data_IF_667178608822
#
_entry.id   IF_667178608822
#
_cell.length_a   1.000
_cell.length_b   1.000
_cell.length_c   1.000
_cell.angle_alpha   90.00
_cell.angle_beta   90.00
_cell.angle_gamma   90.00
#
_symmetry.space_group_name_H-M   'P 1'
#
loop_
_entity.id
_entity.type
_entity.pdbx_description
1 polymer ?
#
# COMPACT_ATOMS: atom_id res chain seq x y z
N UNK A 1 19.18 1.61 9.81
CA UNK A 1 18.90 2.77 9.59
C UNK A 1 18.43 3.88 10.88
N UNK A 2 19.60 5.05 10.87
CA UNK A 2 19.57 5.96 11.52
C UNK A 2 19.16 5.17 13.24
N UNK A 3 20.20 4.14 13.35
CA UNK A 3 19.94 3.59 14.66
C UNK A 3 18.90 2.88 14.97
N UNK A 4 17.87 2.53 14.35
CA UNK A 4 17.19 1.71 14.18
C UNK A 4 16.85 0.22 13.62
N UNK A 5 16.74 -0.69 13.88
CA UNK A 5 16.55 -1.92 13.38
C UNK A 5 15.33 -2.13 12.37
N UNK A 6 15.79 -2.66 10.90
CA UNK A 6 14.97 -2.71 10.40
C UNK A 6 14.94 -3.91 9.14
N UNK A 7 14.00 -4.10 8.79
CA UNK A 7 13.85 -5.26 7.57
C UNK A 7 13.51 -4.39 6.30
N UNK A 8 14.37 -4.68 5.09
CA UNK A 8 14.46 -4.16 4.02
C UNK A 8 13.73 -4.95 3.17
N UNK A 9 12.85 -4.97 2.32
CA UNK A 9 12.48 -5.55 1.25
C UNK A 9 13.23 -4.61 -0.22
N UNK A 10 14.15 -5.06 -0.81
CA UNK A 10 14.50 -4.81 -1.76
C UNK A 10 14.17 -5.43 -3.08
N UNK A 11 12.95 -4.61 -3.54
CA UNK A 11 11.94 -5.56 -4.59
C UNK A 11 10.54 -5.65 -3.70
N UNK A 12 9.49 -6.31 -4.35
CA UNK A 12 8.37 -6.98 -4.57
C UNK A 12 7.76 -7.58 -5.60
N UNK A 13 7.20 -8.76 -5.02
CA UNK A 13 6.26 -9.18 -5.66
C UNK A 13 4.59 -8.77 -6.30
N UNK A 14 4.14 -8.48 -7.98
CA UNK A 14 3.28 -8.17 -8.22
C UNK A 14 2.02 -9.35 -8.43
N UNK A 15 1.21 -9.16 -8.27
CA UNK A 15 -0.02 -10.02 -9.01
C UNK A 15 -0.13 -10.41 -10.70
N UNK A 16 -0.25 -9.65 -10.62
CA UNK A 16 0.29 -9.85 -12.57
C UNK A 16 1.71 -10.92 -13.32
N UNK A 17 2.60 -11.15 -12.38
CA UNK A 17 3.57 -11.78 -12.29
C UNK A 17 3.37 -13.00 -11.87
N UNK A 18 2.09 -13.15 -10.92
CA UNK A 18 2.28 -14.54 -10.28
C UNK A 18 0.67 -15.29 -10.07
N UNK A 19 -0.36 -15.07 -11.09
CA UNK A 19 -1.53 -15.23 -11.41
C UNK A 19 -2.67 -14.86 -10.41
N UNK A 20 -2.56 -13.62 -10.22
CA UNK A 20 -3.00 -12.83 -9.63
C UNK A 20 -3.41 -13.80 -7.40
N UNK A 21 -1.67 -14.61 -7.55
CA UNK A 21 -2.15 -14.80 -6.28
C UNK A 21 -1.26 -13.81 -5.04
N UNK A 22 -2.24 -13.06 -4.70
CA UNK A 22 -2.22 -12.12 -3.51
C UNK A 22 -1.69 -12.24 -2.44
N UNK A 23 -1.95 -13.59 -1.83
CA UNK A 23 -1.41 -14.15 -0.85
C UNK A 23 -0.29 -14.62 -0.76
N UNK A 24 0.47 -15.22 -2.25
CA UNK A 24 1.84 -14.89 -1.96
C UNK A 24 2.61 -14.04 -2.31
N UNK A 25 1.57 -12.72 -2.85
CA UNK A 25 2.16 -11.52 -2.64
C UNK A 25 2.63 -10.76 -1.25
N UNK A 26 1.31 -11.04 -0.73
CA UNK A 26 1.54 -10.60 0.49
C UNK A 26 2.11 -10.98 1.98
N UNK A 27 2.68 -12.42 1.41
CA UNK A 27 3.63 -13.49 2.38
C UNK A 27 4.64 -12.83 2.76
N UNK A 28 5.39 -11.82 2.34
CA UNK A 28 6.46 -11.64 3.29
C UNK A 28 5.85 -10.42 4.27
N UNK A 29 4.76 -10.00 4.46
CA UNK A 29 4.24 -9.23 5.72
C UNK A 29 4.13 -10.38 6.96
N UNK A 30 3.44 -11.44 6.82
CA UNK A 30 3.35 -12.16 7.66
C UNK A 30 5.00 -12.69 8.26
N UNK A 31 5.42 -12.95 7.13
CA UNK A 31 7.22 -13.20 8.36
C UNK A 31 7.69 -11.98 8.85
N UNK A 32 7.35 -10.70 8.23
CA UNK A 32 7.78 -9.46 9.13
C UNK A 32 7.01 -8.92 10.35
N UNK A 33 6.13 -9.79 10.40
CA UNK A 33 4.89 -9.93 11.50
C UNK A 33 5.54 -10.98 12.63
N UNK A 34 5.93 -11.97 12.43
CA UNK A 34 6.65 -13.10 12.90
C UNK A 34 8.08 -12.65 13.63
N UNK A 35 8.98 -11.73 13.03
CA UNK A 35 10.13 -11.05 13.33
C UNK A 35 10.16 -10.14 13.74
N UNK A 36 8.58 -9.91 14.46
CA UNK A 36 8.62 -8.64 15.82
C UNK A 36 8.06 -7.36 14.72
N UNK A 37 8.03 -7.00 13.70
CA UNK A 37 7.97 -5.86 13.15
C UNK A 37 6.49 -5.41 13.68
N UNK A 38 6.47 -3.77 14.03
CA UNK A 38 5.03 -2.94 14.48
C UNK A 38 4.79 -2.18 13.24
N UNK A 39 5.59 -1.40 12.52
CA UNK A 39 5.55 -0.46 11.86
C UNK A 39 5.85 -0.81 10.91
N UNK A 40 5.16 -1.03 9.14
CA UNK A 40 5.42 -1.38 8.33
C UNK A 40 5.27 0.34 7.38
N UNK A 41 6.20 0.34 6.68
CA UNK A 41 6.25 1.52 5.54
C UNK A 41 6.37 0.75 4.30
N UNK A 42 5.21 0.72 3.06
CA UNK A 42 5.08 0.26 1.59
C UNK A 42 4.99 2.13 0.78
N UNK A 43 6.23 1.50 0.19
CA UNK A 43 6.57 2.35 -1.18
C UNK A 43 6.42 1.65 -2.46
N UNK A 44 5.32 2.76 -3.46
CA UNK A 44 5.74 2.02 -4.78
C UNK A 44 5.78 3.36 -5.65
N UNK A 45 5.93 3.06 -7.15
CA UNK A 45 5.57 4.18 -8.38
C UNK A 45 3.98 3.98 -8.45
N UNK A 46 3.66 4.95 -8.90
CA UNK A 46 2.00 5.41 -9.65
C UNK A 46 2.07 6.13 -10.11
N UNK A 47 0.95 5.90 -11.44
CA UNK A 47 0.12 7.12 -12.20
C UNK A 47 -0.25 8.19 -11.34
N UNK A 48 -0.36 9.65 -11.82
CA UNK A 48 -0.52 10.55 -10.71
C UNK A 48 -2.13 10.91 -11.69
N UNK A 49 -3.20 10.44 -11.52
CA UNK A 49 -4.63 10.75 -12.00
C UNK A 49 -4.89 12.35 -11.53
N UNK A 50 -4.79 12.47 -10.21
CA UNK A 50 -5.04 14.26 -9.59
C UNK A 50 -4.15 15.05 -11.08
N UNK A 51 -4.74 16.22 -11.31
CA UNK A 51 -4.10 17.46 -12.22
C UNK A 51 -3.12 17.93 -11.60
N UNK A 52 -3.15 18.56 -10.76
CA UNK A 52 -2.31 19.38 -9.51
C UNK A 52 -1.03 18.26 -9.23
N UNK A 53 -0.68 17.20 -9.12
CA UNK A 53 0.31 16.00 -9.24
C UNK A 53 1.19 16.70 -10.54
N UNK A 54 2.73 16.73 -10.08
CA UNK A 54 3.58 16.17 -11.39
C UNK A 54 4.38 15.32 -11.28
N UNK A 55 5.34 14.75 -11.92
CA UNK A 55 6.22 13.76 -12.13
C UNK A 55 7.24 14.22 -11.00
N UNK A 56 7.30 12.92 -9.98
CA UNK A 56 8.53 12.93 -9.09
C UNK A 56 7.89 13.90 -7.84
N UNK A 57 6.21 13.71 -7.91
CA UNK A 57 5.87 14.60 -6.48
C UNK A 57 5.73 12.90 -5.67
N UNK A 58 5.68 13.30 -4.16
CA UNK A 58 5.61 12.37 -3.27
C UNK A 58 3.73 12.69 -2.87
N UNK A 59 3.25 11.40 -3.07
CA UNK A 59 2.17 11.32 -2.23
C UNK A 59 1.79 10.47 -1.15
N UNK A 60 1.52 10.58 0.08
CA UNK A 60 1.31 10.15 1.31
C UNK A 60 -0.41 8.98 1.13
N UNK A 61 -0.21 7.93 1.54
CA UNK A 61 -1.70 7.44 1.31
C UNK A 61 -2.13 7.25 2.27
N UNK A 62 -3.70 7.85 1.95
CA UNK A 62 -4.67 8.01 3.47
C UNK A 62 -5.32 7.06 3.34
N UNK A 63 -5.86 6.18 2.50
CA UNK A 63 -7.16 5.49 2.13
C UNK A 63 -6.36 4.85 0.33
N UNK A 64 -7.14 3.76 0.34
CA UNK A 64 -6.97 3.14 -1.04
C UNK A 64 -8.67 2.59 -1.36
N UNK A 65 -8.50 2.24 -2.61
CA UNK A 65 -9.84 1.44 -3.00
C UNK A 65 -8.59 -0.26 -4.15
N UNK A 66 -8.93 -1.09 -3.20
CA UNK A 66 -8.77 -1.77 -3.85
C UNK A 66 -9.41 -3.06 -4.46
N UNK A 67 -9.48 -3.14 -5.71
CA UNK A 67 -10.30 -3.16 -7.17
C UNK A 67 -10.31 -5.02 -7.12
N UNK A 68 -8.87 -5.58 -7.41
CA UNK A 68 -9.17 -7.09 -7.42
C UNK A 68 -10.03 -7.73 -6.03
N UNK A 69 -9.98 -6.78 -5.11
CA UNK A 69 -10.45 -7.37 -3.98
C UNK A 69 -11.92 -7.42 -3.86
N UNK A 70 -12.69 -6.64 -4.36
CA UNK A 70 -13.96 -6.26 -5.01
C UNK A 70 -14.38 -7.45 -5.59
N UNK A 71 -13.87 -7.78 -6.12
CA UNK A 71 -14.16 -8.92 -7.36
C UNK A 71 -13.86 -10.01 -6.70
N UNK A 72 -12.89 -10.72 -5.42
CA UNK A 72 -13.38 -11.90 -4.58
C UNK A 72 -11.50 -11.72 -4.49
N UNK A 73 -10.41 -11.21 -5.44
CA UNK A 73 -9.26 -11.16 -5.36
C UNK A 73 -8.51 -10.61 -4.16
N UNK A 74 -8.31 -11.44 -2.83
CA UNK A 74 -7.56 -10.88 -1.79
C UNK A 74 -6.85 -11.58 -1.21
N UNK A 75 -5.74 -11.41 -0.15
CA UNK A 75 -4.65 -12.27 0.52
C UNK A 75 -5.66 -12.92 1.57
N UNK A 76 -6.79 -12.22 2.00
CA UNK A 76 -7.52 -12.61 2.89
C UNK A 76 -8.14 -13.94 2.56
N UNK A 77 -8.39 -14.36 1.22
CA UNK A 77 -9.33 -15.26 0.95
C UNK A 77 -9.12 -16.56 0.92
N UNK A 78 -8.48 -17.33 2.28
CA UNK A 78 -8.32 -18.77 2.28
C UNK A 78 -8.59 -19.09 3.57
N UNK A 79 -8.43 -20.31 4.34
CA UNK A 79 -8.62 -20.82 5.57
C UNK A 79 -8.30 -19.51 6.78
N UNK A 80 -8.34 -18.68 7.60
CA UNK A 80 -8.55 -18.49 8.57
C UNK A 80 -7.75 -18.45 9.45
N UNK A 81 -6.15 -18.17 10.17
CA UNK A 81 -5.53 -18.58 11.19
C UNK A 81 -5.45 -17.44 12.03
N UNK A 82 -6.13 -17.86 13.22
CA UNK A 82 -6.45 -17.12 14.47
C UNK A 82 -5.02 -16.34 15.18
N UNK A 83 -4.15 -17.07 14.52
CA UNK A 83 -2.27 -16.32 15.11
C UNK A 83 -2.19 -14.96 14.37
N UNK A 84 -2.88 -14.97 13.23
CA UNK A 84 -2.69 -13.50 12.46
C UNK A 84 -3.68 -12.57 12.33
N UNK A 85 -4.82 -12.81 13.03
CA UNK A 85 -5.66 -12.21 13.32
C UNK A 85 -7.33 -12.64 13.17
N UNK A 86 -8.55 -11.85 13.32
CA UNK A 86 -9.70 -11.86 13.15
C UNK A 86 -10.27 -12.20 11.48
N UNK A 87 -11.02 -13.29 11.54
CA UNK A 87 -11.61 -13.69 10.38
C UNK A 87 -11.59 -12.02 9.37
N UNK A 88 -12.89 -11.01 9.69
CA UNK A 88 -13.21 -10.28 9.23
C UNK A 88 -12.60 -8.72 9.80
N UNK A 89 -11.63 -8.38 9.19
CA UNK A 89 -10.57 -7.43 9.67
C UNK A 89 -11.22 -5.74 9.02
N UNK A 90 -11.36 -4.44 9.66
CA UNK A 90 -11.64 -3.66 9.57
C UNK A 90 -10.45 -2.82 8.45
N UNK A 91 -11.09 -1.98 7.76
CA UNK A 91 -10.02 -1.06 6.89
C UNK A 91 -9.40 0.20 6.86
N UNK A 92 -10.94 0.57 8.34
CA UNK A 92 -11.17 2.17 8.34
C UNK A 92 -10.03 2.93 8.83
N UNK A 93 -8.78 2.44 9.54
CA UNK A 93 -7.95 3.23 10.04
C UNK A 93 -6.65 2.22 9.40
N UNK A 94 -6.90 2.50 8.41
CA UNK A 94 -5.43 1.02 7.46
C UNK A 94 -4.09 1.77 7.47
N UNK A 95 -4.37 2.79 7.47
CA UNK A 95 -2.96 4.19 7.04
C UNK A 95 -3.29 5.01 8.51
N UNK A 96 -2.19 4.56 9.31
CA UNK A 96 -2.17 5.25 10.96
C UNK A 96 -2.26 7.07 10.66
N UNK A 97 -3.29 7.24 11.49
CA UNK A 97 -3.09 9.04 11.47
C UNK A 97 -2.18 9.38 12.33
N UNK A 98 -1.56 8.99 13.09
CA UNK A 98 -0.43 9.48 14.29
C UNK A 98 0.85 9.46 12.61
N UNK A 99 1.12 8.58 12.40
CA UNK A 99 2.43 8.69 10.88
C UNK A 99 2.30 9.33 10.22
N UNK A 100 0.82 9.73 9.75
CA UNK A 100 0.20 10.52 9.02
C UNK A 100 1.06 12.03 9.16
N UNK A 101 0.16 12.43 10.06
CA UNK A 101 0.50 13.52 10.90
C UNK A 101 2.04 13.83 10.74
N UNK A 102 3.05 12.83 10.86
CA UNK A 102 4.11 13.04 11.52
C UNK A 102 5.28 13.11 10.10
N UNK A 103 4.87 12.72 9.21
CA UNK A 103 5.12 12.32 7.59
C UNK A 103 4.95 14.36 6.88
N UNK A 104 3.64 14.72 7.06
CA UNK A 104 3.10 16.08 6.60
C UNK A 104 4.09 17.07 7.50
N UNK A 105 4.33 16.87 8.79
CA UNK A 105 5.09 17.82 9.55
C UNK A 105 6.34 17.60 9.04
N UNK A 106 7.38 16.56 9.04
CA UNK A 106 8.16 16.59 8.32
C UNK A 106 8.87 17.17 6.81
N UNK A 107 7.39 16.60 6.04
CA UNK A 107 8.04 17.58 4.44
C UNK A 107 7.76 18.75 4.93
N UNK A 108 6.56 19.41 5.29
CA UNK A 108 6.89 20.72 6.11
C UNK A 108 8.27 21.64 6.49
N UNK A 109 8.95 20.75 6.93
CA UNK A 109 10.00 21.16 8.26
C UNK A 109 11.18 21.26 6.79
N UNK A 110 11.25 20.49 6.42
CA UNK A 110 11.77 19.82 5.04
C UNK A 110 11.90 20.74 3.82
N UNK A 111 10.93 21.36 3.17
CA UNK A 111 10.09 22.37 2.23
C UNK A 111 10.12 21.19 1.15
N UNK A 112 9.78 20.26 1.31
CA UNK A 112 9.30 19.07 0.72
C UNK A 112 7.77 19.31 0.51
N UNK A 113 7.19 19.12 -1.07
CA UNK A 113 6.20 19.13 -1.65
C UNK A 113 5.82 17.88 -1.04
N UNK A 114 4.82 17.56 -0.50
CA UNK A 114 4.30 16.36 -0.09
C UNK A 114 2.30 16.08 -0.41
N UNK A 115 2.02 15.52 -1.22
CA UNK A 115 0.52 15.33 -1.54
C UNK A 115 -0.22 14.14 -0.75
N UNK A 116 -1.39 14.32 0.24
CA UNK A 116 -2.19 13.03 0.73
C UNK A 116 -3.26 12.79 -0.11
N UNK A 117 -3.81 11.16 -0.33
CA UNK A 117 -4.72 11.13 -1.00
C UNK A 117 -4.71 9.30 -1.06
N UNK A 118 -5.65 8.95 -2.15
CA UNK A 118 -5.86 7.74 -2.48
C UNK A 118 -5.52 7.38 -3.34
N UNK A 119 -5.19 5.94 -3.01
CA UNK A 119 -4.33 4.56 -3.57
C UNK A 119 -5.14 3.94 -4.26
N UNK A 120 -5.52 3.70 -6.08
CA UNK A 120 -6.07 2.40 -6.61
C UNK A 120 -5.26 1.28 -6.71
N UNK A 121 -5.33 0.65 -6.45
CA UNK A 121 -4.53 -0.80 -6.87
C UNK A 121 -5.66 -1.66 -8.15
N UNK A 122 -4.78 -1.73 -9.19
CA UNK A 122 -5.53 -2.53 -10.61
C UNK A 122 -4.63 -3.34 -10.60
N UNK A 123 -5.79 -4.30 -11.76
CA UNK A 123 -4.46 -6.03 -11.61
C UNK A 123 -3.38 -6.08 -12.44
N UNK A 124 -3.27 -5.01 -13.62
CA UNK A 124 -2.26 -4.76 -14.42
C UNK A 124 -2.42 -5.71 -15.39
N UNK A 125 -1.43 -6.44 -16.24
CA UNK A 125 -0.21 -5.42 -16.27
C UNK A 125 -0.34 -4.51 -17.75
N UNK A 126 -1.85 -4.32 -18.17
CA UNK A 126 -2.00 -3.35 -18.88
C UNK A 126 -2.00 -2.23 -17.88
N UNK A 127 -2.00 -0.73 -18.81
CA UNK A 127 -2.16 0.48 -18.56
C UNK A 127 -3.57 0.56 -18.99
N UNK A 128 -4.03 1.77 -17.72
CA UNK A 128 -5.48 2.02 -18.19
C UNK A 128 -6.00 2.49 -19.26
N UNK A 129 -6.96 2.13 -19.99
CA UNK A 129 -7.57 3.42 -20.96
C UNK A 129 -8.04 4.85 -20.52
N UNK A 130 -8.68 5.91 -21.36
CA UNK A 130 -8.84 6.98 -20.89
C UNK A 130 -10.29 7.00 -19.86
N UNK A 131 -11.03 6.16 -20.54
CA UNK A 131 -12.10 6.05 -19.97
C UNK A 131 -12.04 5.38 -18.42
N UNK A 132 -11.29 4.26 -18.01
CA UNK A 132 -10.81 4.13 -16.66
C UNK A 132 -10.19 5.32 -16.18
N UNK A 133 -9.55 6.16 -16.36
CA UNK A 133 -8.57 7.66 -15.63
C UNK A 133 -9.93 8.86 -15.68
N UNK A 134 -10.83 8.55 -16.75
CA UNK A 134 -11.55 10.12 -16.89
C UNK A 134 -13.13 10.19 -15.88
N UNK A 135 -13.42 8.80 -15.29
CA UNK A 135 -14.77 8.89 -14.52
C UNK A 135 -14.52 9.75 -13.06
#
# INVERSE_FOLDING_TARGET
>A
MSGKRVVCMQGRFHPYEHHMDLALCAFPVRVMHLLGVKIMVVSNAAGGINPKFKHGDLMLIKDHIFLPALAGWSPMVALNDPRFGARFVSLHDAYDKPLRKLALEIAGKSNMRLFEGVYVMTGGPLYESPAEVSC
#
